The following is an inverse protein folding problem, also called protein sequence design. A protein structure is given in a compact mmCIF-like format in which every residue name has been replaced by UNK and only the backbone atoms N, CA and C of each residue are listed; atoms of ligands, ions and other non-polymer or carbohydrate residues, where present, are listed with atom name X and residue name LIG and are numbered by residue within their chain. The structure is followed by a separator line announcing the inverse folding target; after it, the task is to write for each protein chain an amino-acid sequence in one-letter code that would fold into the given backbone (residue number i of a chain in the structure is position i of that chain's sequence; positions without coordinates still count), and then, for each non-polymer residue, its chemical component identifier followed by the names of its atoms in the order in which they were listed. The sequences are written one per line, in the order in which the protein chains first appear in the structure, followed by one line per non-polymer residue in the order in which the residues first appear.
data_IF_999667288957
#
_entry.id   IF_999667288957
#
_cell.length_a   1.000
_cell.length_b   1.000
_cell.length_c   1.000
_cell.angle_alpha   90.00
_cell.angle_beta   90.00
_cell.angle_gamma   90.00
#
_symmetry.space_group_name_H-M   'P 1'
#
loop_
_entity.id
_entity.type
_entity.pdbx_description
1 polymer ?
#
# COMPACT_ATOMS: atom_id res chain seq x y z
N UNK A 1 -14.91 19.41 6.00
CA UNK A 1 -13.48 19.84 5.93
C UNK A 1 -12.57 18.72 4.85
N UNK A 2 -12.39 18.75 4.05
CA UNK A 2 -11.16 18.11 3.31
C UNK A 2 -10.43 18.04 3.46
N UNK A 3 -10.08 16.66 4.51
CA UNK A 3 -8.47 16.30 4.99
C UNK A 3 -7.74 15.83 3.90
N UNK A 4 -6.86 16.88 3.21
CA UNK A 4 -5.94 16.79 2.13
C UNK A 4 -5.25 14.75 2.12
N UNK A 5 -5.62 13.96 1.15
CA UNK A 5 -4.75 13.11 1.75
C UNK A 5 -3.63 12.78 2.34
N UNK A 6 -2.78 13.56 1.77
CA UNK A 6 -0.96 13.56 2.29
C UNK A 6 -0.92 14.22 3.91
N UNK A 7 -1.97 14.58 4.49
CA UNK A 7 -1.61 15.47 5.56
C UNK A 7 -2.09 13.90 6.14
N UNK A 8 -3.28 13.28 5.78
CA UNK A 8 -3.92 11.57 6.77
C UNK A 8 -2.45 11.11 6.71
N UNK A 9 -1.86 11.16 5.63
CA UNK A 9 -0.65 9.88 5.18
C UNK A 9 0.61 10.43 6.44
N UNK A 10 1.21 11.70 6.46
CA UNK A 10 1.88 12.24 7.68
C UNK A 10 1.22 11.98 9.22
N UNK A 11 0.16 11.65 9.17
CA UNK A 11 -0.44 11.45 10.39
C UNK A 11 -0.26 10.26 11.30
N UNK A 12 -0.27 9.22 9.85
CA UNK A 12 0.00 7.74 9.90
C UNK A 12 1.31 7.55 10.30
N UNK A 13 2.12 8.02 9.39
CA UNK A 13 3.44 8.24 9.90
C UNK A 13 3.90 8.38 10.60
N UNK A 14 3.59 9.11 11.59
CA UNK A 14 3.84 10.15 12.89
C UNK A 14 3.58 8.75 13.91
N UNK A 15 1.92 8.44 13.93
CA UNK A 15 1.50 7.45 14.84
C UNK A 15 2.11 6.03 14.91
N UNK A 16 2.82 5.87 13.65
CA UNK A 16 3.57 4.31 13.54
C UNK A 16 4.93 4.71 13.99
N UNK A 17 5.13 5.80 13.83
CA UNK A 17 6.76 5.79 14.01
C UNK A 17 6.67 6.04 15.56
N UNK A 18 5.87 6.12 16.22
CA UNK A 18 6.16 5.99 17.87
C UNK A 18 5.57 4.71 18.20
N UNK A 19 5.29 3.97 17.58
CA UNK A 19 5.01 2.62 17.85
C UNK A 19 6.17 1.23 17.84
N UNK A 20 6.66 1.47 16.34
CA UNK A 20 7.71 1.02 15.96
C UNK A 20 9.18 1.48 16.40
N UNK A 21 9.89 0.45 16.17
CA UNK A 21 11.73 1.23 16.38
C UNK A 21 12.16 1.53 15.09
N UNK A 22 13.06 2.83 15.19
CA UNK A 22 13.63 3.87 14.71
C UNK A 22 14.11 3.29 12.99
N UNK A 23 14.93 1.84 13.57
CA UNK A 23 15.19 1.13 12.09
C UNK A 23 14.53 0.70 11.21
N UNK A 24 13.05 -0.03 11.70
CA UNK A 24 12.04 -0.79 11.48
C UNK A 24 11.05 0.82 10.26
N UNK A 25 11.28 1.68 11.05
CA UNK A 25 10.25 2.62 10.46
C UNK A 25 11.31 2.99 8.95
N UNK A 26 12.37 3.77 9.08
CA UNK A 26 12.99 3.77 8.50
C UNK A 26 13.03 2.76 7.37
N UNK A 27 13.29 1.89 7.04
CA UNK A 27 13.38 0.79 6.06
C UNK A 27 12.05 0.22 5.47
N UNK A 28 11.32 0.09 6.43
CA UNK A 28 9.95 -0.21 6.19
C UNK A 28 8.75 0.76 5.57
N UNK A 29 8.43 1.69 6.45
CA UNK A 29 7.72 2.17 6.14
C UNK A 29 7.88 3.39 5.72
N UNK A 30 8.98 4.49 5.63
CA UNK A 30 9.56 5.65 5.14
C UNK A 30 9.80 5.63 3.92
N UNK A 31 10.01 4.51 3.25
CA UNK A 31 10.44 4.54 1.57
C UNK A 31 8.90 4.86 0.66
N UNK A 32 8.11 4.51 1.86
CA UNK A 32 6.29 4.38 1.12
C UNK A 32 6.06 5.92 0.85
N UNK A 33 5.32 6.18 -0.14
CA UNK A 33 4.67 7.05 -1.22
C UNK A 33 3.27 7.10 -1.03
N UNK A 34 2.84 8.07 -0.28
CA UNK A 34 0.83 8.22 -0.80
C UNK A 34 0.78 8.45 -2.20
N UNK A 35 -0.24 8.01 -3.12
CA UNK A 35 -0.07 8.07 -4.04
C UNK A 35 -1.30 8.72 -4.08
N UNK A 36 -2.76 8.02 -3.78
CA UNK A 36 -4.15 8.94 -3.81
C UNK A 36 -4.98 8.34 -2.90
N UNK A 37 -6.31 9.16 -2.06
CA UNK A 37 -7.11 8.60 -1.29
C UNK A 37 -8.07 8.98 -2.14
N UNK A 38 -9.18 8.12 -1.89
CA UNK A 38 -10.59 7.77 -2.30
C UNK A 38 -11.47 8.00 -1.32
N UNK A 39 -12.75 7.56 -1.05
CA UNK A 39 -13.56 7.93 0.02
C UNK A 39 -13.55 6.88 0.98
N UNK A 40 -13.03 5.82 0.23
CA UNK A 40 -12.87 4.26 1.54
C UNK A 40 -11.22 3.80 1.61
N UNK A 41 -10.27 4.30 0.86
CA UNK A 41 -9.57 3.48 -0.25
C UNK A 41 -7.96 4.53 -0.11
N UNK A 42 -6.76 4.52 0.71
CA UNK A 42 -5.66 5.02 0.72
C UNK A 42 -4.77 3.81 -0.22
N UNK A 43 -4.26 4.65 -1.01
CA UNK A 43 -3.17 3.83 -2.02
C UNK A 43 -2.04 4.59 -1.71
N UNK A 44 -1.09 3.94 -1.63
CA UNK A 44 0.71 3.60 -1.04
C UNK A 44 1.24 3.14 -1.87
N UNK A 45 2.19 3.61 -2.14
CA UNK A 45 3.37 2.95 -3.30
C UNK A 45 4.17 2.91 -2.94
N UNK A 46 4.70 1.01 -2.88
CA UNK A 46 6.37 0.85 -2.07
C UNK A 46 7.04 1.06 -3.33
N UNK A 47 8.71 1.37 -2.73
CA UNK A 47 9.53 1.45 -4.19
C UNK A 47 9.88 -0.44 -4.60
N UNK A 48 9.47 -1.15 -4.55
CA UNK A 48 9.44 -2.55 -4.80
C UNK A 48 8.66 -3.44 -4.20
N UNK A 49 9.06 -4.63 -4.46
CA UNK A 49 7.71 -5.85 -4.05
C UNK A 49 8.50 -6.11 -2.68
N UNK A 50 9.67 -6.31 -2.13
CA UNK A 50 9.84 -6.95 -0.72
C UNK A 50 9.23 -6.05 0.39
N UNK A 51 9.43 -4.73 -0.26
CA UNK A 51 8.86 -3.49 0.98
C UNK A 51 7.53 -3.99 1.36
N UNK A 52 6.98 -3.90 0.00
CA UNK A 52 5.40 -4.39 -0.04
C UNK A 52 5.05 -5.83 0.68
N UNK A 53 5.40 -6.23 0.49
CA UNK A 53 5.50 -7.93 1.52
C UNK A 53 5.40 -7.70 2.69
N UNK A 54 6.65 -7.31 3.11
CA UNK A 54 6.94 -7.01 4.28
C UNK A 54 6.13 -5.91 5.35
N UNK A 55 5.08 -4.78 4.40
CA UNK A 55 4.23 -4.02 4.91
C UNK A 55 3.52 -5.06 4.93
N UNK A 56 2.67 -5.13 4.11
CA UNK A 56 1.67 -6.51 4.17
C UNK A 56 1.45 -7.20 5.16
N UNK A 57 2.52 -8.38 5.48
CA UNK A 57 2.35 -9.28 6.41
C UNK A 57 2.50 -8.46 8.37
N UNK A 58 3.41 -7.61 8.07
CA UNK A 58 3.99 -7.03 9.19
C UNK A 58 3.11 -5.72 10.00
N UNK A 59 3.02 -4.66 9.21
CA UNK A 59 2.53 -3.36 9.14
C UNK A 59 1.28 -3.20 8.69
N UNK A 60 0.76 -3.25 8.00
CA UNK A 60 -0.71 -3.31 7.21
C UNK A 60 -1.49 -3.28 8.02
N UNK A 61 -1.72 -4.28 9.23
CA UNK A 61 -3.06 -4.47 10.20
C UNK A 61 -2.57 -3.16 11.51
N UNK A 62 -1.21 -2.51 11.60
CA UNK A 62 -1.44 -1.58 12.48
C UNK A 62 -1.48 0.03 11.72
N UNK A 63 -0.88 -0.16 10.24
CA UNK A 63 -1.32 0.78 9.49
C UNK A 63 -3.11 1.44 9.33
N UNK A 64 -3.75 -0.13 9.30
CA UNK A 64 -5.01 -0.25 9.24
C UNK A 64 -5.88 0.65 10.29
N UNK A 65 -5.16 0.05 11.83
CA UNK A 65 -5.92 0.16 12.47
C UNK A 65 -5.94 1.92 13.10
N UNK A 66 -4.64 2.28 12.94
CA UNK A 66 -4.02 4.10 12.65
C UNK A 66 -5.11 4.73 11.93
N UNK A 67 -5.63 4.32 10.37
CA UNK A 67 -6.21 4.60 9.45
C UNK A 67 -7.78 4.81 10.32
N UNK A 68 -8.19 4.19 10.64
CA UNK A 68 -9.19 3.48 11.19
C UNK A 68 -9.67 4.67 12.51
N UNK A 69 -8.62 4.54 13.23
CA UNK A 69 -8.59 6.06 13.88
C UNK A 69 -8.56 7.05 14.02
N UNK A 70 -7.82 7.57 12.76
CA UNK A 70 -7.72 9.20 12.58
C UNK A 70 -8.79 9.51 11.38
N UNK A 71 -9.42 8.70 10.69
CA UNK A 71 -10.80 9.08 10.06
C UNK A 71 -11.97 8.42 10.46
N UNK A 72 -11.98 7.56 11.63
CA UNK A 72 -13.33 7.52 11.98
C UNK A 72 -14.19 6.70 11.39
N UNK A 73 -14.04 6.01 10.16
CA UNK A 73 -14.23 5.14 9.39
C UNK A 73 -13.64 3.80 8.64
N UNK A 74 -14.16 2.72 8.04
CA UNK A 74 -13.64 1.63 7.30
C UNK A 74 -12.76 1.82 6.51
N UNK A 75 -12.01 2.85 6.29
CA UNK A 75 -10.92 3.00 5.22
C UNK A 75 -10.27 1.91 5.07
N UNK A 76 -9.41 1.51 3.96
CA UNK A 76 -8.55 0.28 3.41
C UNK A 76 -7.16 0.89 3.02
N UNK A 77 -6.45 0.36 3.40
CA UNK A 77 -5.02 0.66 2.89
C UNK A 77 -4.41 0.05 1.34
N UNK A 78 -4.60 0.28 1.06
CA UNK A 78 -4.13 -0.82 -0.75
C UNK A 78 -2.35 -0.20 -1.01
N UNK A 79 -1.42 -1.15 -1.11
CA UNK A 79 -0.01 -1.23 -1.38
C UNK A 79 0.35 -1.89 -2.71
N UNK A 80 0.89 -0.85 -3.60
CA UNK A 80 1.19 -0.75 -4.92
C UNK A 80 2.47 -0.36 -4.90
N UNK A 81 3.22 -1.01 -6.15
CA UNK A 81 4.61 -1.29 -6.69
C UNK A 81 4.46 -0.05 -7.51
N UNK A 82 5.59 0.75 -7.08
CA UNK A 82 5.87 2.28 -8.20
C UNK A 82 6.97 1.35 -9.00
N UNK A 83 5.45 1.16 -10.29
CA UNK A 83 6.45 0.89 -11.12
C UNK A 83 6.66 1.41 -12.55
N UNK A 84 7.63 1.96 -12.55
CA UNK A 84 8.18 2.69 -13.57
C UNK A 84 7.76 1.58 -14.86
N UNK A 85 6.74 2.28 -16.37
CA UNK A 85 6.15 1.00 -16.94
C UNK A 85 7.58 0.45 -17.76
N UNK A 86 7.86 -1.28 -17.12
CA UNK A 86 8.27 -1.85 -18.15
C UNK A 86 7.35 -3.66 -17.65
N UNK A 87 6.06 -3.87 -18.02
CA UNK A 87 5.92 -5.30 -18.66
C UNK A 87 6.68 -6.29 -17.74
N UNK A 88 5.86 -6.84 -16.76
CA UNK A 88 6.73 -8.08 -16.65
C UNK A 88 5.57 -8.65 -15.75
N UNK A 89 4.77 -10.03 -16.46
CA UNK A 89 3.20 -10.45 -16.76
C UNK A 89 3.31 -11.08 -15.34
N UNK A 90 2.31 -11.00 -14.33
CA UNK A 90 0.81 -12.17 -14.87
C UNK A 90 -0.39 -11.66 -14.52
N UNK A 91 -1.47 -11.14 -15.29
CA UNK A 91 -2.96 -11.13 -14.85
C UNK A 91 -2.78 -13.18 -14.13
N UNK A 92 -3.46 -12.84 -12.76
CA UNK A 92 -4.33 -13.94 -12.33
C UNK A 92 -5.56 -14.58 -13.09
N UNK A 93 -5.02 -15.45 -14.38
CA UNK A 93 -5.96 -15.70 -14.98
C UNK A 93 -5.61 -17.22 -15.47
N UNK A 94 -5.98 -17.90 -14.54
CA UNK A 94 -6.34 -19.66 -14.74
C UNK A 94 -7.99 -19.47 -15.01
N UNK A 95 -8.71 -19.05 -16.33
CA UNK A 95 -9.47 -19.82 -16.71
C UNK A 95 -9.13 -19.81 -18.37
N UNK A 96 -9.37 -21.07 -18.72
CA UNK A 96 -9.51 -21.46 -19.98
C UNK A 96 -8.64 -21.06 -21.35
N UNK A 97 -7.88 -21.81 -21.40
CA UNK A 97 -7.34 -22.06 -23.06
C UNK A 97 -8.05 -22.04 -23.85
N UNK A 98 -8.85 -21.41 -25.33
CA UNK A 98 -9.22 -22.00 -26.58
C UNK A 98 -7.80 -22.47 -27.00
N UNK A 99 -7.91 -23.65 -27.59
CA UNK A 99 -7.01 -24.14 -28.49
C UNK A 99 -6.73 -23.20 -30.21
N UNK A 100 -5.66 -22.94 -30.67
CA UNK A 100 -5.65 -22.80 -31.88
C UNK A 100 -4.36 -23.48 -32.87
N UNK A 101 -4.99 -24.48 -33.63
CA UNK A 101 -4.33 -24.77 -34.09
C UNK A 101 -3.44 -23.92 -35.85
N UNK A 102 -1.71 -24.66 -36.00
CA UNK A 102 -1.46 -24.25 -37.22
C UNK A 102 0.07 -24.65 -36.90
N UNK A 103 0.49 -25.79 -37.38
CA UNK A 103 0.21 -26.37 -38.75
C UNK A 103 0.83 -27.57 -38.73
#
# INVERSE_FOLDING_TARGET
MIKKGNRLWEEILDEIGQKIDHKSFNLWIKPLKFNSLSQDKLIVKAPNQFIKERVEEKYLPLLQLILNKLTGEDAKIELDIASEANSFLIKKSNQATPVYNNT
#
